data_IF_028569121389
#
_entry.id   IF_028569121389
#
_cell.length_a   1.000
_cell.length_b   1.000
_cell.length_c   1.000
_cell.angle_alpha   90.00
_cell.angle_beta   90.00
_cell.angle_gamma   90.00
#
_symmetry.space_group_name_H-M   'P 1'
#
loop_
_entity.id
_entity.type
_entity.pdbx_description
1 polymer ?
#
# COMPACT_ATOMS: atom_id res chain seq x y z
N UNK A 1 -29.65 56.33 -28.53
CA UNK A 1 -29.90 54.79 -28.01
C UNK A 1 -28.94 53.81 -28.63
N UNK A 2 -28.39 53.81 -28.20
CA UNK A 2 -27.02 53.12 -27.90
C UNK A 2 -26.72 52.05 -26.68
N UNK A 3 -27.55 50.65 -26.66
CA UNK A 3 -27.02 50.05 -25.39
C UNK A 3 -26.04 49.54 -25.55
N UNK A 4 -25.47 49.55 -24.60
CA UNK A 4 -24.01 48.58 -24.37
C UNK A 4 -24.15 48.13 -22.54
N UNK A 5 -24.28 46.53 -23.14
CA UNK A 5 -24.58 45.91 -21.89
C UNK A 5 -22.71 45.55 -21.79
N UNK A 6 -22.28 45.23 -20.97
CA UNK A 6 -20.73 44.69 -20.78
C UNK A 6 -20.86 43.62 -21.19
N UNK A 7 -19.78 42.47 -21.40
CA UNK A 7 -19.93 40.47 -21.68
C UNK A 7 -19.87 40.33 -20.24
N UNK A 8 -20.00 39.10 -19.85
CA UNK A 8 -19.99 38.53 -18.75
C UNK A 8 -18.48 38.02 -18.82
N UNK A 9 -18.23 37.78 -17.35
CA UNK A 9 -16.89 37.00 -16.90
C UNK A 9 -16.72 36.23 -17.34
N UNK A 10 -16.22 35.66 -18.12
CA UNK A 10 -15.68 34.25 -18.39
C UNK A 10 -15.00 33.64 -16.95
N UNK A 11 -16.14 32.07 -16.82
CA UNK A 11 -15.72 31.58 -15.62
C UNK A 11 -14.53 30.61 -15.96
N UNK A 12 -13.66 30.98 -15.21
CA UNK A 12 -12.57 30.36 -14.79
C UNK A 12 -12.53 29.08 -14.93
N UNK A 13 -12.38 27.89 -15.61
CA UNK A 13 -12.25 26.54 -15.52
C UNK A 13 -11.49 25.97 -14.65
N UNK A 14 -11.80 25.37 -14.01
CA UNK A 14 -10.74 24.53 -13.21
C UNK A 14 -9.41 23.49 -13.63
N UNK A 15 -8.79 24.01 -13.09
CA UNK A 15 -7.31 23.28 -13.54
C UNK A 15 -7.78 21.66 -13.25
N UNK A 16 -7.44 20.83 -14.16
CA UNK A 16 -7.30 19.12 -13.97
C UNK A 16 -6.49 19.26 -13.08
N UNK A 17 -6.60 18.32 -12.37
CA UNK A 17 -5.63 17.78 -11.16
C UNK A 17 -4.51 17.42 -12.18
N UNK A 18 -3.34 17.88 -11.76
CA UNK A 18 -2.47 16.89 -12.25
C UNK A 18 -1.55 15.64 -12.12
N UNK A 19 -2.01 14.70 -13.20
CA UNK A 19 -1.62 13.71 -13.59
C UNK A 19 -0.81 13.16 -12.54
N UNK A 20 -0.72 12.85 -11.41
CA UNK A 20 0.23 12.38 -10.53
C UNK A 20 1.07 11.13 -11.64
N UNK A 21 2.18 11.21 -11.70
CA UNK A 21 2.44 9.74 -12.60
C UNK A 21 2.84 8.27 -11.46
N UNK A 22 1.86 8.04 -10.91
CA UNK A 22 1.60 7.07 -9.98
C UNK A 22 2.39 5.91 -10.18
N UNK A 23 2.90 5.61 -11.21
CA UNK A 23 4.14 4.91 -11.67
C UNK A 23 3.75 3.19 -11.46
N UNK A 24 2.46 2.77 -11.13
CA UNK A 24 2.47 1.49 -10.89
C UNK A 24 2.87 0.70 -12.29
N UNK A 25 3.57 -0.56 -12.12
CA UNK A 25 3.81 -1.69 -13.18
C UNK A 25 2.54 -1.85 -14.14
N UNK A 26 2.87 -1.87 -15.23
CA UNK A 26 1.77 -2.06 -16.41
C UNK A 26 0.79 -3.14 -16.13
N UNK A 27 1.10 -4.28 -15.77
CA UNK A 27 0.28 -5.26 -14.80
C UNK A 27 -0.55 -4.72 -13.81
N UNK A 28 0.03 -3.99 -12.61
CA UNK A 28 -0.81 -3.38 -11.65
C UNK A 28 -1.90 -2.26 -12.15
N UNK A 29 -1.42 -1.22 -12.86
CA UNK A 29 -2.34 -0.04 -13.73
C UNK A 29 -3.23 -0.72 -14.38
N UNK A 30 -3.63 -2.02 -15.22
CA UNK A 30 -4.64 -2.53 -15.81
C UNK A 30 -5.28 -2.78 -14.78
N UNK A 31 -5.19 -3.14 -13.56
CA UNK A 31 -6.08 -3.55 -12.48
C UNK A 31 -6.02 -2.46 -11.82
N UNK A 32 -5.74 -1.46 -11.65
CA UNK A 32 -6.27 -0.43 -10.38
C UNK A 32 -6.25 0.97 -11.08
N UNK A 33 -5.97 0.88 -12.36
CA UNK A 33 -6.10 2.38 -12.97
C UNK A 33 -7.23 3.44 -12.48
N UNK A 34 -8.65 2.23 -12.87
CA UNK A 34 -9.74 3.18 -12.63
C UNK A 34 -9.82 3.49 -10.93
N UNK A 35 -9.02 2.99 -10.67
CA UNK A 35 -8.97 3.39 -8.94
C UNK A 35 -8.55 4.89 -8.62
N UNK A 36 -7.89 5.45 -9.57
CA UNK A 36 -7.30 6.51 -9.55
C UNK A 36 -8.55 8.00 -10.15
N UNK A 37 -9.14 7.23 -10.55
CA UNK A 37 -10.28 8.27 -11.12
C UNK A 37 -11.52 8.62 -10.34
N UNK A 38 -11.78 7.56 -9.03
CA UNK A 38 -12.56 7.58 -8.37
C UNK A 38 -12.76 8.57 -7.22
N UNK A 39 -13.82 9.27 -6.69
CA UNK A 39 -14.35 9.93 -6.12
C UNK A 39 -13.59 10.00 -4.91
N UNK A 40 -13.08 9.04 -3.77
CA UNK A 40 -12.20 9.27 -3.03
C UNK A 40 -11.05 8.78 -3.18
N UNK A 41 -10.60 8.45 -4.25
CA UNK A 41 -8.85 9.07 -4.76
C UNK A 41 -8.64 10.15 -4.81
N UNK A 42 -9.34 10.89 -4.97
CA UNK A 42 -9.20 12.67 -4.91
C UNK A 42 -9.24 13.22 -3.70
N UNK A 43 -10.15 12.88 -2.57
CA UNK A 43 -10.01 13.30 -1.23
C UNK A 43 -8.53 12.68 -0.55
N UNK A 44 -8.27 11.25 -0.70
CA UNK A 44 -7.14 10.55 -0.18
C UNK A 44 -6.08 11.44 -0.52
N UNK A 45 -5.97 11.65 -2.23
CA UNK A 45 -4.61 12.35 -2.21
C UNK A 45 -4.78 13.88 -1.75
N UNK A 46 -5.51 14.55 -2.08
CA UNK A 46 -5.84 16.20 -1.04
C UNK A 46 -5.26 16.21 0.84
N UNK A 47 -5.69 15.02 1.36
CA UNK A 47 -5.41 14.75 2.39
C UNK A 47 -3.76 14.44 2.55
N UNK A 48 -3.74 13.32 2.16
CA UNK A 48 -2.07 12.81 2.16
C UNK A 48 -1.09 14.20 1.59
N UNK A 49 -1.75 14.59 0.64
CA UNK A 49 -0.47 16.02 0.33
C UNK A 49 -0.47 17.40 1.48
N UNK A 50 -2.03 17.37 1.91
CA UNK A 50 -1.54 18.38 3.35
C UNK A 50 -0.85 17.80 4.61
N UNK A 51 -1.30 16.75 4.79
CA UNK A 51 -0.59 15.97 5.67
C UNK A 51 1.18 16.21 5.44
N UNK A 52 1.62 16.02 4.23
CA UNK A 52 2.81 16.24 3.99
C UNK A 52 3.41 17.75 4.10
N UNK A 53 2.33 18.60 4.08
CA UNK A 53 2.73 20.27 4.23
C UNK A 53 3.16 20.34 5.21
N UNK A 54 2.35 19.70 6.34
CA UNK A 54 2.31 20.24 7.70
C UNK A 54 2.95 19.13 8.97
N UNK A 55 3.51 17.54 7.98
CA UNK A 55 4.17 17.03 8.96
C UNK A 55 4.88 15.80 8.18
N UNK A 56 5.99 15.36 8.73
CA UNK A 56 6.28 14.47 8.30
C UNK A 56 5.95 12.98 8.35
N UNK A 57 5.18 12.91 7.07
CA UNK A 57 4.59 11.22 6.48
C UNK A 57 5.55 10.13 5.50
N UNK A 58 5.50 9.32 6.12
CA UNK A 58 6.08 7.68 5.84
C UNK A 58 5.26 6.57 4.95
N UNK A 59 5.60 6.25 3.89
CA UNK A 59 6.99 6.75 2.99
C UNK A 59 6.96 7.63 2.53
N UNK A 60 8.08 8.04 1.90
CA UNK A 60 8.44 9.54 0.89
C UNK A 60 7.49 9.15 -0.60
N UNK A 61 6.66 10.21 -1.01
CA UNK A 61 5.46 9.58 -1.61
C UNK A 61 6.31 8.94 -3.07
N UNK A 62 7.58 8.94 -3.26
CA UNK A 62 8.23 8.15 -4.32
C UNK A 62 8.16 6.77 -4.47
N UNK A 63 8.02 6.33 -2.91
CA UNK A 63 8.34 4.36 -2.73
C UNK A 63 6.58 4.36 -2.35
N UNK A 64 5.53 5.10 -1.90
CA UNK A 64 4.30 4.65 -1.57
C UNK A 64 4.05 3.65 -2.47
N UNK A 65 4.10 3.36 -3.30
CA UNK A 65 3.91 2.46 -4.32
C UNK A 65 4.90 1.06 -4.29
N UNK A 66 5.48 1.35 -3.98
CA UNK A 66 7.19 0.38 -4.01
C UNK A 66 6.54 -1.21 -4.05
N UNK A 67 5.88 -1.47 -3.15
CA UNK A 67 5.11 -3.07 -3.45
C UNK A 67 4.83 -3.58 -4.74
N UNK A 68 4.19 -2.60 -5.49
CA UNK A 68 3.21 -2.78 -6.52
C UNK A 68 4.73 -2.90 -7.79
N UNK A 69 5.23 -2.56 -7.15
CA UNK A 69 6.36 -2.28 -8.47
C UNK A 69 7.38 -3.00 -8.45
N UNK A 70 7.78 -3.69 -7.31
CA UNK A 70 8.76 -4.52 -7.00
C UNK A 70 8.02 -6.44 -7.17
N UNK A 71 6.60 -6.49 -7.39
CA UNK A 71 6.24 -7.47 -7.25
C UNK A 71 5.05 -7.17 -8.00
N UNK A 72 4.98 -7.65 -9.78
CA UNK A 72 4.20 -7.85 -10.89
C UNK A 72 3.15 -8.13 -10.30
N UNK A 73 1.42 -8.09 -10.85
CA UNK A 73 0.89 -8.45 -10.25
C UNK A 73 0.33 -10.00 -10.92
N UNK A 74 0.97 -10.33 -12.23
CA UNK A 74 1.38 -11.87 -12.96
C UNK A 74 1.98 -12.67 -12.02
N UNK A 75 3.12 -11.95 -11.56
CA UNK A 75 4.35 -12.70 -10.61
C UNK A 75 3.81 -13.30 -9.04
N UNK A 76 2.55 -12.80 -8.39
CA UNK A 76 2.12 -12.52 -7.15
C UNK A 76 1.63 -14.17 -6.91
N UNK A 77 2.35 -14.70 -6.19
CA UNK A 77 1.91 -16.16 -5.56
C UNK A 77 1.68 -15.83 -4.25
N UNK A 78 2.18 -15.42 -2.97
CA UNK A 78 1.90 -14.94 -1.71
C UNK A 78 1.28 -13.56 -1.33
N UNK A 79 0.41 -12.92 -0.91
CA UNK A 79 0.15 -11.85 -0.32
C UNK A 79 0.61 -12.27 1.34
N UNK A 80 1.28 -10.91 1.66
CA UNK A 80 1.18 -10.66 3.20
C UNK A 80 0.98 -9.22 4.02
N UNK A 81 -0.34 -9.64 4.27
CA UNK A 81 -0.57 -7.92 4.76
C UNK A 81 -0.12 -7.52 6.30
N UNK A 82 0.46 -6.27 5.94
CA UNK A 82 0.35 -5.18 7.01
C UNK A 82 -0.69 -4.78 7.10
N UNK A 83 -0.73 -3.52 8.54
CA UNK A 83 -1.54 -2.72 8.67
C UNK A 83 -1.02 -0.95 8.39
N UNK A 84 -0.22 -0.74 8.73
CA UNK A 84 0.55 0.63 8.17
C UNK A 84 1.66 0.39 8.16
N UNK A 85 2.77 1.70 7.65
CA UNK A 85 3.84 1.41 7.65
C UNK A 85 4.12 2.16 8.89
N UNK A 86 5.82 1.93 8.69
CA UNK A 86 6.56 2.18 10.02
C UNK A 86 6.47 3.51 10.17
N UNK A 87 6.54 4.52 11.49
CA UNK A 87 5.69 5.82 11.36
C UNK A 87 7.36 6.09 11.86
N UNK A 88 8.27 5.44 12.13
CA UNK A 88 9.72 6.10 12.64
C UNK A 88 10.55 6.61 11.55
N UNK A 89 10.97 7.90 11.34
CA UNK A 89 12.44 8.57 10.55
C UNK A 89 12.91 7.05 9.89
N UNK A 90 13.07 6.83 8.65
CA UNK A 90 14.16 5.99 7.70
C UNK A 90 13.82 4.78 7.56
N UNK A 91 12.52 4.50 8.83
CA UNK A 91 11.59 3.00 8.61
C UNK A 91 11.45 2.72 7.22
N UNK A 92 9.94 3.19 6.92
CA UNK A 92 9.41 2.71 6.06
C UNK A 92 9.40 2.93 4.24
N UNK A 93 9.56 1.85 3.50
CA UNK A 93 10.11 1.81 2.08
C UNK A 93 8.54 1.36 1.32
N UNK A 94 7.51 1.86 1.60
CA UNK A 94 6.06 1.43 0.83
C UNK A 94 5.94 -0.41 0.30
N UNK A 95 6.98 -1.11 1.40
CA UNK A 95 6.90 -2.44 1.50
C UNK A 95 6.71 -3.16 3.09
N UNK A 96 5.58 -3.87 2.97
CA UNK A 96 5.58 -4.41 4.30
C UNK A 96 6.35 -5.03 5.23
N UNK A 97 6.07 -4.53 6.49
CA UNK A 97 7.74 -5.34 7.44
C UNK A 97 9.05 -4.68 7.21
N UNK A 98 9.49 -4.21 5.58
CA UNK A 98 10.43 -4.24 5.21
C UNK A 98 11.20 -2.98 5.64
N UNK A 99 12.18 -2.83 5.81
CA UNK A 99 13.08 -1.61 5.82
C UNK A 99 14.32 -1.52 5.14
N UNK A 100 14.98 -0.79 4.72
CA UNK A 100 15.97 -0.36 4.24
C UNK A 100 17.60 -1.05 4.79
N UNK A 101 18.52 -1.65 4.03
CA UNK A 101 19.68 -1.79 4.60
C UNK A 101 20.51 -1.48 5.41
N UNK A 102 20.91 -1.58 6.66
CA UNK A 102 21.49 -0.62 7.15
C UNK A 102 20.47 0.02 8.73
N UNK A 103 19.23 -0.33 8.55
CA UNK A 103 18.37 0.46 9.58
C UNK A 103 18.02 -0.50 10.57
N UNK A 104 18.04 -0.26 11.63
CA UNK A 104 17.92 -1.59 12.65
C UNK A 104 17.00 -1.81 12.67
N UNK A 105 16.41 -3.28 12.59
CA UNK A 105 15.54 -4.14 12.29
C UNK A 105 14.14 -3.52 13.34
N UNK A 106 13.23 -3.76 12.73
CA UNK A 106 12.06 -3.17 13.71
C UNK A 106 11.58 -4.51 14.53
N UNK A 107 10.73 -4.33 16.06
CA UNK A 107 10.73 -5.26 16.57
C UNK A 107 9.78 -6.50 15.78
N UNK A 108 8.35 -6.13 15.00
CA UNK A 108 7.65 -7.17 14.53
C UNK A 108 8.62 -7.71 13.40
N UNK A 109 9.63 -7.47 12.51
CA UNK A 109 10.36 -7.86 11.77
C UNK A 109 11.11 -9.29 12.02
N UNK A 110 11.74 -8.59 13.59
CA UNK A 110 12.23 -9.40 14.28
C UNK A 110 11.75 -10.13 14.80
N UNK A 111 10.74 -10.54 15.41
CA UNK A 111 9.48 -11.58 15.53
C UNK A 111 9.31 -12.19 14.56
N UNK A 112 9.09 -11.92 13.13
CA UNK A 112 9.27 -12.98 11.67
C UNK A 112 10.30 -13.51 11.41
N UNK A 113 11.45 -12.96 11.88
CA UNK A 113 12.57 -13.97 11.51
C UNK A 113 13.08 -14.87 12.51
N UNK A 114 12.44 -14.42 13.74
CA UNK A 114 12.62 -15.57 15.29
C UNK A 114 11.59 -16.73 14.43
N UNK A 115 10.45 -16.45 14.37
CA UNK A 115 9.45 -17.40 13.39
C UNK A 115 9.90 -17.99 12.45
N UNK A 116 10.50 -17.74 11.26
CA UNK A 116 11.46 -18.53 10.19
C UNK A 116 12.15 -19.29 10.75
N UNK A 117 13.14 -19.04 11.53
CA UNK A 117 14.34 -19.81 12.35
C UNK A 117 13.68 -21.06 13.03
N UNK A 118 12.75 -20.36 13.77
CA UNK A 118 11.77 -21.67 14.49
C UNK A 118 11.66 -22.61 13.70
N UNK A 119 10.51 -22.05 12.78
CA UNK A 119 9.78 -23.17 11.95
C UNK A 119 10.74 -23.77 10.61
N UNK A 120 11.74 -23.18 10.27
CA UNK A 120 12.50 -23.57 8.78
C UNK A 120 14.13 -24.12 9.08
N UNK A 121 14.44 -23.34 10.38
CA UNK A 121 15.85 -23.30 10.76
C UNK A 121 16.90 -21.96 10.11
N UNK A 122 15.60 -21.32 9.43
CA UNK A 122 16.82 -20.41 8.56
C UNK A 122 17.14 -19.16 9.54
N UNK A 123 18.50 -18.88 9.32
CA UNK A 123 19.28 -18.14 10.03
C UNK A 123 18.90 -16.26 9.17
N UNK A 124 17.92 -15.67 10.67
CA UNK A 124 17.90 -14.16 10.36
C UNK A 124 19.37 -13.76 9.17
N UNK A 125 18.48 -12.81 8.38
CA UNK A 125 19.87 -11.78 7.59
C UNK A 125 19.91 -11.01 9.01
N UNK A 126 21.50 -9.96 8.69
CA UNK A 126 21.56 -9.16 9.70
C UNK A 126 21.10 -7.93 9.39
N UNK A 127 19.94 -8.08 8.26
CA UNK A 127 19.00 -6.37 7.41
C UNK A 127 17.97 -6.99 7.63
N UNK A 128 16.83 -5.87 7.76
CA UNK A 128 15.25 -5.87 7.67
C UNK A 128 14.86 -5.72 6.39
N UNK A 129 15.64 -5.98 4.93
CA UNK A 129 14.98 -5.42 3.65
C UNK A 129 14.59 -6.84 3.19
N UNK A 130 12.88 -7.08 2.82
CA UNK A 130 12.50 -8.28 2.34
C UNK A 130 12.47 -8.06 0.78
N UNK A 131 13.29 -7.28 -0.19
CA UNK A 131 13.13 -7.25 -1.40
C UNK A 131 13.32 -8.77 -2.27
N UNK A 132 14.20 -9.47 -1.85
CA UNK A 132 14.58 -11.05 -1.82
C UNK A 132 13.03 -11.67 -2.04
N UNK A 133 12.32 -11.44 -1.37
CA UNK A 133 10.75 -12.03 -1.21
C UNK A 133 10.42 -11.23 -2.09
N UNK A 134 9.77 -10.12 -2.01
CA UNK A 134 9.30 -9.72 -3.67
C UNK A 134 9.42 -10.16 -5.02
N UNK A 135 10.86 -10.14 -5.24
CA UNK A 135 11.34 -10.59 -5.84
C UNK A 135 10.72 -12.15 -6.72
N UNK A 136 10.58 -13.18 -5.46
CA UNK A 136 10.13 -13.97 -5.68
C UNK A 136 8.55 -14.24 -5.49
N UNK A 137 7.64 -13.34 -6.12
CA UNK A 137 6.17 -13.28 -5.91
C UNK A 137 5.53 -13.28 -4.64
N UNK A 138 6.47 -12.76 -3.32
CA UNK A 138 5.69 -12.23 -2.52
C UNK A 138 5.48 -10.99 -2.34
N UNK A 139 4.38 -10.19 -2.62
CA UNK A 139 4.04 -8.96 -2.30
C UNK A 139 3.40 -8.83 -0.47
N UNK A 140 4.06 -7.79 -0.64
CA UNK A 140 4.30 -7.77 0.83
C UNK A 140 3.42 -6.28 1.27
N UNK A 141 2.29 -5.88 1.13
CA UNK A 141 1.18 -4.72 0.98
C UNK A 141 0.87 -4.60 2.93
N UNK A 142 1.05 -3.11 2.89
CA UNK A 142 0.05 -2.53 4.09
C UNK A 142 -1.76 -2.16 3.60
N UNK A 143 -2.77 -2.46 5.04
CA UNK A 143 -3.96 -1.61 4.46
C UNK A 143 -3.87 -0.21 4.42
N UNK A 144 -3.37 0.40 5.06
CA UNK A 144 -2.64 1.69 4.74
C UNK A 144 -1.52 2.16 4.17
N UNK A 145 -1.45 2.95 2.82
CA UNK A 145 0.02 2.88 2.98
C UNK A 145 0.64 4.11 3.24
N UNK A 146 0.25 5.02 3.82
CA UNK A 146 1.33 6.13 4.81
C UNK A 146 0.83 6.35 6.03
N UNK A 147 1.76 6.78 6.46
CA UNK A 147 1.16 7.22 7.84
C UNK A 147 2.51 8.32 8.33
N UNK A 148 1.86 9.26 9.25
CA UNK A 148 2.15 10.13 10.25
C UNK A 148 3.53 9.81 11.06
N UNK A 149 4.38 10.79 11.05
CA UNK A 149 5.81 10.53 12.09
C UNK A 149 4.93 10.54 13.59
N UNK A 150 5.59 9.33 14.00
CA UNK A 150 4.73 9.28 15.64
C UNK A 150 3.63 8.38 16.01
N UNK A 151 2.64 8.53 14.68
CA UNK A 151 1.30 8.53 14.90
C UNK A 151 1.25 7.13 14.09
N UNK A 152 0.95 5.59 15.17
CA UNK A 152 0.47 4.88 14.00
C UNK A 152 -0.17 4.49 14.05
N UNK A 153 -1.27 4.33 12.80
CA UNK A 153 -2.66 4.38 12.41
C UNK A 153 -3.28 5.94 12.03
N UNK A 154 -2.24 6.90 11.98
CA UNK A 154 -2.73 8.46 11.46
C UNK A 154 -3.77 8.18 10.42
N UNK A 155 -3.64 7.57 9.29
CA UNK A 155 -4.20 7.63 7.87
C UNK A 155 -5.36 6.39 7.56
N UNK A 156 -5.28 6.12 8.72
CA UNK A 156 -6.88 4.58 8.75
C UNK A 156 -7.86 5.78 8.68
N UNK A 157 -8.87 5.30 7.44
CA UNK A 157 -10.37 5.54 7.01
C UNK A 157 -10.01 6.73 6.03
N UNK A 158 -8.98 7.30 5.97
CA UNK A 158 -9.03 8.22 4.98
C UNK A 158 -8.45 7.75 3.38
N UNK A 159 -8.79 6.22 3.05
CA UNK A 159 -9.63 6.23 1.87
C UNK A 159 -8.37 4.82 0.85
N UNK A 160 -7.27 4.67 2.06
CA UNK A 160 -6.42 3.84 1.58
C UNK A 160 -6.42 2.25 1.55
N UNK A 161 -7.60 1.62 2.20
CA UNK A 161 -8.18 0.28 2.45
C UNK A 161 -8.98 0.32 1.17
N UNK A 162 -9.36 1.23 0.69
CA UNK A 162 -10.25 1.00 -0.25
C UNK A 162 -9.60 0.85 -2.00
N UNK A 163 -8.49 1.34 -1.66
CA UNK A 163 -7.39 1.01 -2.92
C UNK A 163 -6.90 -0.01 -2.79
N UNK A 164 -6.41 -0.42 -1.61
CA UNK A 164 -5.72 -1.90 -1.11
C UNK A 164 -7.05 -3.11 -0.72
N UNK A 165 -7.74 -2.80 -0.45
CA UNK A 165 -9.09 -3.67 -1.23
C UNK A 165 -9.08 -3.99 -2.27
N UNK A 166 -9.17 -3.14 -3.37
CA UNK A 166 -9.45 -3.54 -4.92
C UNK A 166 -8.32 -4.24 -5.15
N UNK A 167 -6.87 -4.30 -4.80
CA UNK A 167 -5.98 -4.98 -5.06
C UNK A 167 -5.63 -6.41 -4.71
N UNK A 168 -6.67 -6.57 -3.15
CA UNK A 168 -7.08 -7.99 -3.16
C UNK A 168 -7.70 -8.59 -3.83
N UNK A 169 -9.11 -7.93 -3.96
CA UNK A 169 -10.00 -8.46 -5.14
C UNK A 169 -9.67 -8.81 -6.68
N UNK A 170 -8.93 -8.06 -6.90
CA UNK A 170 -8.45 -8.33 -8.13
C UNK A 170 -7.52 -9.40 -8.31
N UNK A 171 -6.98 -10.01 -7.32
CA UNK A 171 -6.04 -11.27 -6.98
C UNK A 171 -6.67 -11.97 -6.60
N UNK A 172 -7.81 -11.69 -6.01
CA UNK A 172 -8.55 -13.06 -5.77
C UNK A 172 -10.04 -13.17 -7.01
N UNK A 173 -9.30 -12.58 -8.14
CA UNK A 173 -10.28 -12.87 -9.61
C UNK A 173 -9.61 -13.45 -10.33
N UNK A 174 -8.32 -14.07 -9.55
CA UNK A 174 -7.46 -14.96 -10.60
C UNK A 174 -7.50 -16.09 -10.48
N UNK A 175 -7.61 -17.31 -11.40
CA UNK A 175 -7.67 -18.38 -11.61
C UNK A 175 -6.31 -19.22 -10.87
N UNK A 176 -5.13 -18.01 -11.07
CA UNK A 176 -3.66 -18.72 -10.31
C UNK A 176 -3.94 -18.51 -8.81
N UNK A 177 -3.82 -19.51 -8.14
CA UNK A 177 -4.06 -19.78 -6.68
C UNK A 177 -3.04 -18.77 -5.99
N UNK A 178 -3.38 -18.72 -4.93
CA UNK A 178 -2.32 -17.31 -4.14
C UNK A 178 -2.57 -17.20 -3.09
N UNK A 179 -1.57 -17.62 -1.95
CA UNK A 179 -1.64 -17.80 -0.64
C UNK A 179 -1.86 -16.18 -0.32
N UNK A 180 -3.10 -15.76 1.02
CA UNK A 180 -3.18 -14.69 1.66
C UNK A 180 -3.00 -14.66 3.08
N UNK A 181 -1.78 -14.23 3.47
CA UNK A 181 -1.06 -13.71 5.10
C UNK A 181 -1.68 -12.81 5.67
N UNK A 182 -2.54 -13.29 6.77
CA UNK A 182 -3.58 -12.33 7.18
C UNK A 182 -3.04 -12.04 8.54
N UNK A 183 -1.76 -10.70 9.03
CA UNK A 183 -1.70 -10.74 10.27
C UNK A 183 -2.24 -9.78 11.07
N UNK A 184 -3.10 -9.74 12.41
CA UNK A 184 -3.73 -9.24 12.93
C UNK A 184 -5.17 -8.94 12.39
N UNK A 185 -5.90 -7.88 13.45
CA UNK A 185 -7.41 -7.76 12.97
C UNK A 185 -7.40 -7.56 12.25
N UNK A 186 -7.20 -6.23 11.48
CA UNK A 186 -7.38 -5.35 10.00
C UNK A 186 -7.08 -6.29 9.07
N UNK A 187 -6.02 -7.12 8.82
CA UNK A 187 -5.51 -7.89 7.61
C UNK A 187 -6.69 -8.92 7.63
N UNK A 188 -7.14 -9.35 8.90
CA UNK A 188 -7.84 -10.77 9.19
C UNK A 188 -9.26 -10.36 8.59
N UNK A 189 -9.81 -9.12 8.75
CA UNK A 189 -11.27 -8.38 8.34
C UNK A 189 -11.02 -8.66 6.33
N UNK A 190 -9.90 -8.66 5.94
CA UNK A 190 -9.75 -8.69 4.41
C UNK A 190 -10.10 -9.97 4.06
N UNK A 191 -10.41 -11.04 5.02
CA UNK A 191 -10.88 -12.68 4.44
C UNK A 191 -12.03 -12.50 3.45
N UNK A 192 -13.01 -11.26 3.69
CA UNK A 192 -14.22 -11.20 3.23
C UNK A 192 -13.79 -11.06 1.18
N UNK A 193 -13.12 -10.72 1.00
CA UNK A 193 -12.35 -10.42 -0.05
C UNK A 193 -12.11 -10.88 -1.03
N UNK A 194 -11.82 -12.13 -0.33
CA UNK A 194 -11.47 -13.63 -1.00
C UNK A 194 -11.74 -14.63 -1.44
N UNK A 195 -11.82 -15.02 -2.79
CA UNK A 195 -11.93 -16.48 -2.99
C UNK A 195 -11.76 -17.43 -2.43
N UNK A 196 -11.91 -18.24 -0.89
CA UNK A 196 -10.99 -19.34 -0.94
C UNK A 196 -11.49 -20.46 -1.22
N UNK A 197 -12.81 -20.82 -2.32
CA UNK A 197 -12.64 -21.90 -3.53
C UNK A 197 -11.42 -22.23 -4.27
N UNK A 198 -10.41 -21.19 -5.08
CA UNK A 198 -9.48 -20.89 -5.66
C UNK A 198 -8.29 -20.36 -4.70
N UNK A 199 -8.18 -19.77 -4.05
CA UNK A 199 -7.36 -19.31 -2.78
C UNK A 199 -6.97 -19.80 -1.61
N UNK A 200 -5.79 -19.66 -0.94
CA UNK A 200 -5.52 -20.13 0.45
C UNK A 200 -5.47 -19.16 1.75
N UNK A 201 -6.15 -18.91 2.63
CA UNK A 201 -5.82 -17.60 3.70
C UNK A 201 -5.35 -18.75 5.31
N UNK A 202 -4.33 -17.73 5.40
CA UNK A 202 -3.20 -18.03 6.44
C UNK A 202 -3.26 -16.97 7.66
N UNK A 203 -4.43 -17.29 8.84
CA UNK A 203 -4.83 -15.83 9.49
C UNK A 203 -3.21 -16.19 10.94
N UNK A 204 -3.17 -15.06 10.83
CA UNK A 204 -2.55 -15.02 12.51
C UNK A 204 -2.16 -14.06 13.50
N UNK A 205 -1.77 -13.90 14.46
CA UNK A 205 -1.72 -12.35 15.16
C UNK A 205 -0.87 -11.76 14.57
N UNK A 206 -0.46 -10.82 15.03
CA UNK A 206 0.08 -9.49 14.48
C UNK A 206 1.74 -9.81 15.12
N UNK A 207 2.72 -9.94 14.38
CA UNK A 207 4.46 -9.94 14.77
C UNK A 207 4.66 -8.64 15.39
#
# INVERSE_FOLDING_TARGET
>A
MADSTPPFPEASVPEQPVRQDYRLHDEWALQLGDEFEKGYWCKLQQFVEAERKTSDVYPPQSETFAAFGKTPFECVDVVVLGQDPYHRPGQARGVAFSVHKGVRTPPSLRKLHKELKRDLGIEPPSHGNLDGWAKQGVLLLNTTLTVRRGAAGSHQDQGWEIFTDEAIRALSRRSKRVVFLLFGGPAKAKRELIDESVHSVIETAHP
#
